data_IF_611867092601
#
_entry.id   IF_611867092601
#
_cell.length_a   1.000
_cell.length_b   1.000
_cell.length_c   1.000
_cell.angle_alpha   90.00
_cell.angle_beta   90.00
_cell.angle_gamma   90.00
#
_symmetry.space_group_name_H-M   'P 1'
#
loop_
_entity.id
_entity.type
_entity.pdbx_description
1 polymer ?
#
# COMPACT_ATOMS: atom_id res chain seq x y z
N UNK A 1 -8.66 -18.13 23.12
CA UNK A 1 -8.89 -17.46 21.78
C UNK A 1 -8.62 -16.93 21.29
N UNK A 2 -9.16 -16.66 20.02
CA UNK A 2 -8.02 -16.07 18.80
C UNK A 2 -7.72 -14.42 18.74
N UNK A 3 -6.50 -14.70 18.29
CA UNK A 3 -5.81 -13.35 18.86
C UNK A 3 -5.57 -12.68 17.55
N UNK A 4 -5.49 -11.52 17.04
CA UNK A 4 -5.22 -10.66 15.77
C UNK A 4 -4.46 -9.42 16.17
N UNK A 5 -3.86 -9.08 15.32
CA UNK A 5 -3.57 -7.54 15.22
C UNK A 5 -4.11 -6.56 15.50
N UNK A 6 -3.90 -5.96 16.73
CA UNK A 6 -5.20 -5.18 17.34
C UNK A 6 -4.98 -3.67 17.45
N UNK A 7 -3.94 -3.43 18.10
CA UNK A 7 -3.56 -1.92 18.04
C UNK A 7 -2.01 -2.11 17.09
N UNK A 8 -1.77 -0.57 16.44
CA UNK A 8 -0.28 -0.16 16.05
C UNK A 8 -0.13 0.61 16.52
N UNK A 9 1.40 0.78 16.88
CA UNK A 9 1.95 2.55 17.16
C UNK A 9 3.56 2.47 16.29
N UNK A 10 3.62 3.50 16.90
CA UNK A 10 5.45 3.36 16.00
C UNK A 10 5.84 4.54 17.19
N UNK A 11 7.56 4.07 17.29
CA UNK A 11 8.74 4.71 18.16
C UNK A 11 9.66 5.58 17.31
N UNK A 12 9.95 6.36 18.03
CA UNK A 12 11.15 7.43 17.12
C UNK A 12 12.28 7.32 18.69
N UNK A 13 13.57 7.36 18.00
CA UNK A 13 14.48 7.39 18.79
C UNK A 13 14.15 8.29 19.81
N UNK A 14 15.53 8.10 21.00
CA UNK A 14 15.74 8.97 22.80
C UNK A 14 15.71 9.91 21.86
N UNK A 15 16.31 10.92 20.90
CA UNK A 15 16.64 12.27 20.95
C UNK A 15 15.50 13.18 20.56
N UNK A 16 14.39 12.48 19.88
CA UNK A 16 13.29 13.21 19.36
C UNK A 16 12.42 12.66 20.76
N UNK A 17 12.24 11.62 21.16
CA UNK A 17 11.95 11.44 22.61
C UNK A 17 12.26 12.53 24.06
N UNK A 18 13.08 12.89 23.80
CA UNK A 18 13.90 13.78 24.90
C UNK A 18 12.99 15.37 24.33
N UNK A 19 12.89 15.45 23.11
CA UNK A 19 12.62 16.59 22.32
C UNK A 19 10.81 17.11 22.84
N UNK A 20 10.14 16.19 22.03
CA UNK A 20 8.64 16.37 22.24
C UNK A 20 8.50 16.10 24.41
N UNK A 21 9.40 15.92 24.90
CA UNK A 21 8.77 15.61 26.42
C UNK A 21 9.37 17.07 26.75
N UNK A 22 9.84 17.66 26.41
CA UNK A 22 10.01 19.69 26.54
C UNK A 22 8.75 20.07 26.43
N UNK A 23 7.88 19.59 25.45
CA UNK A 23 6.81 20.30 24.57
C UNK A 23 5.53 19.97 25.51
N UNK A 24 5.60 19.17 27.00
CA UNK A 24 4.15 18.92 27.39
C UNK A 24 3.28 17.98 26.89
N UNK A 25 3.93 17.20 25.88
CA UNK A 25 2.83 16.16 25.45
C UNK A 25 3.14 14.71 26.11
N UNK A 26 1.75 13.60 26.38
CA UNK A 26 1.91 12.58 27.10
C UNK A 26 2.59 11.73 26.10
N UNK A 27 4.20 11.54 25.77
CA UNK A 27 4.42 10.53 25.09
C UNK A 27 4.56 9.09 25.96
N UNK A 28 4.05 7.98 24.33
CA UNK A 28 4.69 6.68 24.38
C UNK A 28 5.86 6.58 23.95
N UNK A 29 6.68 6.55 24.73
CA UNK A 29 7.98 5.69 24.45
C UNK A 29 8.31 4.04 24.41
N UNK A 30 9.67 3.69 24.03
CA UNK A 30 9.37 2.16 23.24
C UNK A 30 9.26 1.38 24.71
N UNK A 31 9.65 2.15 26.05
CA UNK A 31 9.38 1.50 26.90
C UNK A 31 7.94 1.48 27.62
N UNK A 32 7.25 2.63 27.38
CA UNK A 32 5.58 2.24 27.38
C UNK A 32 4.90 1.54 26.37
N UNK A 33 5.57 1.16 25.50
CA UNK A 33 4.89 0.13 24.33
C UNK A 33 5.02 -1.21 24.66
N UNK A 34 6.25 -1.38 25.47
CA UNK A 34 6.75 -2.58 26.27
C UNK A 34 5.99 -3.06 27.39
N UNK A 35 6.10 -2.29 28.23
CA UNK A 35 4.92 -2.37 29.00
C UNK A 35 3.51 -2.64 28.74
N UNK A 36 2.94 -1.93 27.76
CA UNK A 36 1.56 -2.09 27.21
C UNK A 36 1.68 -3.41 26.48
N UNK A 37 2.67 -4.13 26.07
CA UNK A 37 2.47 -5.23 25.67
C UNK A 37 2.81 -5.31 24.47
N UNK A 38 3.10 -4.04 23.63
CA UNK A 38 3.41 -4.12 22.09
C UNK A 38 4.49 -4.99 22.17
N UNK A 39 4.83 -5.41 20.70
CA UNK A 39 6.12 -6.09 19.98
C UNK A 39 6.23 -4.97 18.99
N UNK A 40 8.00 -4.84 19.14
CA UNK A 40 8.75 -4.15 18.00
C UNK A 40 9.24 -4.96 16.95
N UNK A 41 8.22 -4.40 15.84
CA UNK A 41 9.61 -4.98 14.61
C UNK A 41 10.54 -4.34 14.79
N UNK A 42 11.97 -4.85 14.58
CA UNK A 42 13.13 -4.48 15.14
C UNK A 42 13.80 -4.25 13.29
N UNK A 43 13.20 -3.41 12.65
CA UNK A 43 13.66 -3.08 11.07
C UNK A 43 13.27 -1.14 11.40
N UNK A 44 14.56 -0.89 11.23
CA UNK A 44 14.44 1.07 10.80
C UNK A 44 13.44 1.11 10.10
N UNK A 45 12.51 1.72 10.11
CA UNK A 45 11.71 2.34 8.81
C UNK A 45 12.08 3.73 7.78
N UNK A 46 13.34 3.89 8.61
CA UNK A 46 14.20 5.08 8.02
C UNK A 46 15.34 5.15 7.56
N UNK A 47 15.55 3.05 7.42
CA UNK A 47 16.82 2.56 7.12
C UNK A 47 17.59 3.29 5.63
N UNK A 48 18.75 4.08 5.84
CA UNK A 48 19.45 4.24 4.58
C UNK A 48 19.17 5.97 4.27
N UNK A 49 17.82 6.47 4.83
CA UNK A 49 17.29 7.64 4.47
C UNK A 49 18.33 8.95 5.67
N UNK A 50 18.66 8.52 6.40
CA UNK A 50 19.22 9.42 7.50
C UNK A 50 18.30 10.04 8.56
N UNK A 51 18.26 10.49 9.44
CA UNK A 51 17.12 11.31 10.34
C UNK A 51 17.02 9.97 11.55
N UNK A 52 15.94 9.86 12.38
CA UNK A 52 15.81 9.43 13.73
C UNK A 52 15.82 7.95 13.15
N UNK A 53 15.59 7.16 14.17
CA UNK A 53 15.37 5.42 14.20
C UNK A 53 14.09 5.12 14.18
N UNK A 54 13.01 4.82 13.58
CA UNK A 54 11.75 5.09 13.31
C UNK A 54 11.56 3.32 13.18
N UNK A 55 10.10 2.90 14.42
CA UNK A 55 10.17 1.50 14.31
C UNK A 55 8.51 0.94 14.96
N UNK A 56 8.30 0.07 13.69
CA UNK A 56 6.95 -0.37 14.46
C UNK A 56 6.68 -1.32 15.51
N UNK A 57 5.23 -0.79 15.65
CA UNK A 57 5.20 -1.72 16.97
C UNK A 57 3.44 -2.22 17.09
N UNK A 58 3.42 -3.27 17.49
CA UNK A 58 2.04 -4.11 17.45
C UNK A 58 1.61 -4.70 18.31
N UNK A 59 0.04 -4.51 18.78
CA UNK A 59 0.06 -5.95 20.04
C UNK A 59 -1.56 -6.77 19.79
N UNK A 60 -1.19 -7.97 20.34
CA UNK A 60 -2.23 -8.82 19.72
C UNK A 60 -3.29 -8.77 20.92
N UNK A 61 -4.54 -8.96 20.12
CA UNK A 61 -5.79 -8.83 20.73
C UNK A 61 -6.71 -8.70 20.37
N UNK A 62 -8.28 -9.32 20.69
CA UNK A 62 -9.51 -10.12 20.10
C UNK A 62 -10.65 -8.47 19.27
N UNK A 63 -9.90 -7.17 19.08
CA UNK A 63 -10.35 -6.55 17.73
C UNK A 63 -9.54 -6.50 17.20
N UNK A 64 -9.91 -7.33 15.94
CA UNK A 64 -8.80 -6.96 14.43
C UNK A 64 -8.65 -5.88 14.05
N UNK A 65 -7.25 -5.58 13.56
CA UNK A 65 -7.09 -4.36 12.59
C UNK A 65 -7.01 -5.53 11.23
N UNK A 66 -7.75 -4.71 10.29
CA UNK A 66 -8.68 -5.33 8.93
C UNK A 66 -7.91 -4.49 7.32
N UNK A 67 -7.47 -3.24 8.09
CA UNK A 67 -7.02 -2.76 7.45
C UNK A 67 -5.70 -1.63 7.56
N UNK A 68 -4.45 -1.17 6.40
CA UNK A 68 -4.06 -0.17 7.42
C UNK A 68 -3.43 0.74 5.70
N UNK A 69 -3.20 1.80 5.85
CA UNK A 69 -3.27 2.66 4.70
C UNK A 69 -1.73 3.51 5.48
N UNK A 70 -1.56 4.40 4.47
CA UNK A 70 -0.32 5.44 4.59
C UNK A 70 -1.15 6.49 3.56
N UNK A 71 -0.98 7.57 4.04
CA UNK A 71 -0.94 9.24 4.05
C UNK A 71 0.54 9.75 3.85
N UNK A 72 0.32 10.31 2.76
CA UNK A 72 2.16 11.32 2.25
C UNK A 72 1.39 12.96 1.67
N UNK A 73 -0.34 13.20 2.05
CA UNK A 73 -0.40 14.69 1.90
C UNK A 73 -1.73 14.73 2.96
N UNK A 74 -1.91 16.01 2.72
CA UNK A 74 -2.76 16.56 3.60
C UNK A 74 -4.33 15.64 2.73
N UNK A 75 -4.59 15.92 1.31
CA UNK A 75 -5.86 15.38 1.16
C UNK A 75 -6.19 13.76 1.32
N UNK A 76 -5.22 13.09 1.31
CA UNK A 76 -5.46 11.64 1.73
C UNK A 76 -5.66 11.31 3.23
N UNK A 77 -5.64 12.48 4.07
CA UNK A 77 -5.23 12.38 5.21
C UNK A 77 -6.98 12.98 5.67
N UNK A 78 -7.73 13.54 4.77
CA UNK A 78 -9.06 14.08 4.53
C UNK A 78 -10.16 12.73 4.37
N UNK A 79 -9.82 11.90 3.40
CA UNK A 79 -10.42 10.62 3.00
C UNK A 79 -9.94 9.97 4.30
N UNK A 80 -9.10 9.26 4.37
CA UNK A 80 -8.81 8.60 5.84
C UNK A 80 -9.82 8.75 6.99
N UNK A 81 -9.25 10.00 7.61
CA UNK A 81 -10.09 10.52 8.79
C UNK A 81 -11.81 10.32 8.80
N UNK A 82 -12.48 10.90 7.54
CA UNK A 82 -13.77 10.49 7.29
C UNK A 82 -14.69 9.05 7.27
N UNK A 83 -13.39 8.15 7.12
CA UNK A 83 -13.75 6.88 6.77
C UNK A 83 -13.43 6.55 8.11
N UNK A 84 -12.89 7.12 9.28
CA UNK A 84 -13.00 6.95 10.55
C UNK A 84 -11.70 5.68 10.49
N UNK A 85 -10.82 5.89 9.99
CA UNK A 85 -9.38 5.39 10.23
C UNK A 85 -8.60 6.17 11.73
N UNK A 86 -7.99 5.69 12.23
CA UNK A 86 -7.46 5.71 13.35
C UNK A 86 -5.75 6.45 13.15
N UNK A 87 -5.29 7.25 12.81
CA UNK A 87 -4.29 7.65 12.37
C UNK A 87 -2.53 7.64 13.76
N UNK A 88 -1.61 6.79 13.32
CA UNK A 88 -0.44 7.07 14.17
C UNK A 88 0.07 8.36 14.37
N UNK A 89 0.16 9.56 15.29
CA UNK A 89 0.24 10.59 14.76
C UNK A 89 2.27 10.95 15.34
N UNK A 90 2.86 9.97 14.25
CA UNK A 90 4.62 9.99 14.21
C UNK A 90 4.32 9.74 13.08
N UNK A 91 5.44 10.67 12.68
CA UNK A 91 5.77 10.74 10.69
C UNK A 91 6.82 10.06 10.72
N UNK A 92 7.28 8.73 9.80
CA UNK A 92 8.11 8.25 9.21
C UNK A 92 9.17 8.64 8.25
N UNK A 93 9.31 9.88 8.20
CA UNK A 93 10.80 10.51 7.79
C UNK A 93 10.63 10.97 8.65
N UNK A 94 10.40 11.56 10.13
CA UNK A 94 11.15 12.41 11.06
C UNK A 94 12.30 12.47 10.97
N UNK A 95 13.53 13.58 11.06
CA UNK A 95 14.68 14.08 10.58
C UNK A 95 15.54 13.67 9.04
N UNK A 96 14.82 12.66 8.48
CA UNK A 96 15.03 12.17 6.97
C UNK A 96 14.68 13.49 5.80
N UNK A 97 14.19 14.52 6.13
CA UNK A 97 13.80 15.41 5.41
C UNK A 97 13.01 15.14 3.78
N UNK A 98 12.16 14.07 4.44
CA UNK A 98 11.24 13.49 2.93
C UNK A 98 9.67 14.02 3.23
N UNK A 99 8.70 13.24 2.38
CA UNK A 99 7.29 13.43 2.50
C UNK A 99 7.24 13.29 4.25
N UNK A 100 5.85 13.81 4.81
CA UNK A 100 5.26 13.69 5.62
C UNK A 100 4.29 12.49 5.76
N UNK A 101 5.12 11.49 6.23
CA UNK A 101 4.09 10.19 6.02
C UNK A 101 3.68 9.85 7.53
N UNK A 102 2.71 9.18 7.33
CA UNK A 102 1.92 8.68 8.58
C UNK A 102 1.20 7.16 8.46
N UNK A 103 0.69 6.06 9.43
CA UNK A 103 0.37 4.92 9.43
C UNK A 103 -1.16 5.21 9.27
N UNK A 104 -2.26 4.59 9.14
CA UNK A 104 -3.66 4.53 9.52
C UNK A 104 -3.99 3.10 9.82
N UNK A 105 -4.96 2.94 10.50
CA UNK A 105 -5.64 1.73 10.70
C UNK A 105 -6.94 1.62 10.82
N UNK A 106 -7.76 0.63 10.64
CA UNK A 106 -9.09 0.33 10.58
C UNK A 106 -9.57 -0.68 11.49
N UNK A 107 -10.57 -1.02 12.23
CA UNK A 107 -11.13 -2.54 12.79
C UNK A 107 -12.52 -2.41 12.23
N UNK A 108 -12.60 -3.21 11.09
CA UNK A 108 -13.59 -3.81 10.60
C UNK A 108 -14.25 -4.46 11.21
N UNK A 109 -14.94 -5.35 9.80
CA UNK A 109 -16.15 -6.49 10.34
C UNK A 109 -17.26 -6.89 9.44
N UNK A 110 -17.66 -5.95 8.39
CA UNK A 110 -18.10 -6.63 7.19
C UNK A 110 -17.35 -7.29 6.42
N UNK A 111 -18.19 -7.74 4.94
CA UNK A 111 -18.21 -8.68 3.90
C UNK A 111 -16.17 -8.77 3.38
N UNK A 112 -15.85 -7.12 3.74
CA UNK A 112 -14.57 -7.29 2.97
C UNK A 112 -13.16 -6.86 4.03
N UNK A 113 -13.86 -7.49 4.74
CA UNK A 113 -12.67 -7.30 6.23
C UNK A 113 -11.99 -8.78 6.77
N UNK A 114 -10.90 -9.25 6.03
CA UNK A 114 -9.96 -9.87 6.80
C UNK A 114 -9.03 -9.87 8.04
N UNK A 115 -9.23 -10.28 9.14
CA UNK A 115 -8.10 -9.90 9.83
C UNK A 115 -6.80 -9.90 9.52
N UNK A 116 -6.00 -9.00 10.18
CA UNK A 116 -4.16 -9.24 10.12
C UNK A 116 -4.16 -10.32 11.49
N UNK A 117 -2.99 -10.86 11.02
CA UNK A 117 -2.99 -12.12 11.67
C UNK A 117 -0.87 -11.72 11.90
N UNK A 118 -0.38 -11.10 11.30
CA UNK A 118 1.13 -10.69 10.92
C UNK A 118 1.16 -9.68 10.39
N UNK A 119 2.35 -9.12 10.52
CA UNK A 119 2.77 -7.95 10.17
C UNK A 119 4.08 -7.83 9.82
N UNK A 120 5.08 -7.54 9.07
CA UNK A 120 6.70 -7.17 8.70
C UNK A 120 7.09 -6.50 7.92
N UNK A 121 8.14 -6.05 7.72
CA UNK A 121 8.84 -5.12 7.32
C UNK A 121 9.86 -6.04 6.11
N UNK A 122 9.94 -5.15 5.13
CA UNK A 122 11.19 -5.37 3.68
C UNK A 122 11.88 -4.04 4.31
N UNK A 123 13.39 -4.34 3.91
CA UNK A 123 14.38 -2.87 3.38
C UNK A 123 14.99 -3.20 2.65
N UNK A 124 14.79 -4.28 1.79
CA UNK A 124 15.43 -4.83 0.17
C UNK A 124 14.23 -5.02 -0.22
N UNK A 125 14.30 -4.81 -1.37
CA UNK A 125 13.41 -4.70 -2.61
C UNK A 125 13.25 -6.37 -2.72
N UNK A 126 14.77 -7.49 -2.96
CA UNK A 126 14.58 -8.42 -3.05
C UNK A 126 14.02 -9.60 -2.33
N UNK A 127 13.49 -9.03 -1.02
CA UNK A 127 13.17 -10.34 -0.28
C UNK A 127 11.61 -9.76 -0.14
N UNK A 128 11.26 -9.18 -0.75
CA UNK A 128 9.85 -9.04 -1.06
C UNK A 128 8.96 -9.87 -2.39
N UNK A 129 9.93 -10.59 -3.08
CA UNK A 129 8.90 -11.38 -4.17
C UNK A 129 8.57 -12.62 -3.41
N UNK A 130 9.70 -13.22 -2.43
CA UNK A 130 8.91 -14.26 -1.25
C UNK A 130 8.13 -14.27 -0.76
N UNK A 131 8.12 -12.69 0.14
CA UNK A 131 6.71 -12.92 0.96
C UNK A 131 5.49 -12.85 0.23
N UNK A 132 5.39 -11.81 -1.01
CA UNK A 132 4.50 -11.93 -2.17
C UNK A 132 4.02 -13.15 -2.05
N UNK A 133 4.59 -14.18 -2.83
CA UNK A 133 5.08 -15.49 -3.49
C UNK A 133 4.21 -16.16 -2.39
N UNK A 134 4.56 -15.98 -0.79
CA UNK A 134 4.23 -16.77 0.63
C UNK A 134 2.72 -15.87 0.82
N UNK A 135 2.01 -15.40 0.20
CA UNK A 135 0.77 -14.75 0.16
C UNK A 135 0.61 -13.72 1.22
N UNK A 136 1.71 -12.89 1.72
CA UNK A 136 1.92 -11.79 2.05
C UNK A 136 1.50 -10.21 1.29
N UNK A 137 0.69 -9.54 2.06
CA UNK A 137 0.35 -7.92 1.39
C UNK A 137 1.19 -6.70 1.59
N UNK A 138 1.57 -6.42 0.56
CA UNK A 138 2.50 -5.28 0.92
C UNK A 138 1.46 -3.68 0.60
N UNK A 139 2.01 -2.96 1.34
CA UNK A 139 1.33 -1.75 1.76
C UNK A 139 2.05 -1.23 0.48
N UNK A 140 1.66 -0.20 -0.40
CA UNK A 140 2.39 0.29 -1.92
C UNK A 140 3.23 1.53 -1.63
N UNK A 141 2.81 2.13 -0.21
CA UNK A 141 3.38 3.47 -0.31
C UNK A 141 5.31 2.75 0.21
N UNK A 142 6.64 3.50 -0.35
CA UNK A 142 7.92 3.37 0.36
C UNK A 142 7.82 4.52 1.41
N UNK A 143 8.20 3.06 2.17
CA UNK A 143 7.94 4.43 3.77
C UNK A 143 9.11 5.35 3.78
N UNK A 144 10.27 5.69 2.81
CA UNK A 144 11.31 6.65 3.00
C UNK A 144 11.20 7.51 1.21
N UNK A 145 9.85 7.51 1.38
CA UNK A 145 9.04 8.21 -0.12
C UNK A 145 9.94 9.88 -0.02
N UNK A 146 10.84 10.14 -1.02
CA UNK A 146 11.43 11.05 -1.24
C UNK A 146 12.17 11.45 -0.56
N UNK A 147 13.06 10.19 0.06
CA UNK A 147 14.44 10.52 0.51
C UNK A 147 15.12 10.05 -0.09
N UNK A 148 16.64 9.57 0.20
CA UNK A 148 18.06 9.24 -0.22
C UNK A 148 18.19 7.12 0.32
N UNK A 149 17.25 7.26 1.11
CA UNK A 149 17.28 5.59 1.71
C UNK A 149 16.50 4.86 0.58
N UNK A 150 16.87 3.31 1.64
CA UNK A 150 16.53 2.00 1.11
C UNK A 150 14.93 2.14 1.10
N UNK A 151 14.54 1.37 0.00
CA UNK A 151 13.10 1.15 -0.23
C UNK A 151 12.41 0.42 1.15
N UNK A 152 11.69 0.87 1.85
CA UNK A 152 10.98 0.39 3.40
C UNK A 152 9.54 0.11 2.88
N UNK A 153 9.04 -1.86 2.49
CA UNK A 153 7.57 -1.57 2.77
C UNK A 153 7.16 -2.70 3.82
N UNK A 154 5.55 -2.17 4.27
CA UNK A 154 5.17 -3.06 5.45
C UNK A 154 4.18 -4.55 4.36
N UNK A 155 4.39 -5.17 4.77
CA UNK A 155 3.69 -6.44 4.63
C UNK A 155 2.49 -6.73 5.62
N UNK A 156 1.45 -7.01 5.46
CA UNK A 156 0.40 -7.93 6.17
C UNK A 156 0.24 -9.31 5.60
N UNK A 157 0.08 -9.92 6.67
CA UNK A 157 -0.78 -11.29 6.04
C UNK A 157 -2.21 -11.57 6.97
N UNK A 158 -2.41 -11.70 6.21
CA UNK A 158 -4.63 -12.07 6.44
C UNK A 158 -4.53 -13.31 7.17
N UNK A 159 -5.04 -13.10 8.18
CA UNK A 159 -5.71 -14.96 8.60
C UNK A 159 -6.49 -15.75 7.58
N UNK A 160 -6.93 -15.43 6.77
CA UNK A 160 -7.08 -16.45 5.40
C UNK A 160 -6.61 -15.97 4.04
N UNK A 161 -6.89 -16.27 3.13
CA UNK A 161 -6.52 -16.45 1.98
C UNK A 161 -7.45 -15.34 1.01
N UNK A 162 -6.93 -13.99 1.09
CA UNK A 162 -8.14 -12.90 0.60
C UNK A 162 -7.77 -13.10 -1.30
N UNK A 163 -8.44 -12.75 -2.05
CA UNK A 163 -8.31 -12.31 -3.63
C UNK A 163 -8.86 -11.22 -4.09
N UNK A 164 -8.39 -10.22 -5.18
CA UNK A 164 -9.25 -9.61 -5.44
C UNK A 164 -10.35 -9.73 -6.06
N UNK A 165 -11.32 -8.90 -5.84
CA UNK A 165 -13.16 -9.13 -6.31
C UNK A 165 -13.29 -7.74 -7.21
N UNK A 166 -12.83 -6.69 -7.04
CA UNK A 166 -12.80 -5.72 -7.98
C UNK A 166 -11.88 -4.51 -7.93
N UNK A 167 -11.37 -3.82 -8.66
CA UNK A 167 -10.58 -2.85 -9.03
C UNK A 167 -11.25 -1.74 -9.70
N UNK A 168 -11.04 -0.57 -9.22
CA UNK A 168 -11.35 0.69 -9.61
C UNK A 168 -10.50 1.62 -10.02
N UNK A 169 -10.09 2.90 -10.25
CA UNK A 169 -9.49 3.89 -10.24
C UNK A 169 -9.98 5.54 -9.75
N UNK A 170 -9.42 6.24 -9.38
CA UNK A 170 -9.83 7.49 -8.92
C UNK A 170 -8.07 8.46 -9.29
N UNK A 171 -9.03 9.71 -10.19
CA UNK A 171 -8.34 11.09 -10.38
C UNK A 171 -8.09 11.87 -9.69
N UNK A 172 -8.64 11.81 -8.35
CA UNK A 172 -9.15 13.39 -7.63
C UNK A 172 -9.26 12.65 -6.17
N UNK A 173 -9.25 13.06 -4.82
CA UNK A 173 -9.49 12.56 -3.57
C UNK A 173 -10.86 12.27 -3.26
N UNK A 174 -11.91 13.13 -4.22
CA UNK A 174 -13.56 13.74 -3.56
C UNK A 174 -13.99 12.70 -2.97
N UNK A 175 -13.66 11.42 -3.66
CA UNK A 175 -14.60 9.77 -3.41
C UNK A 175 -13.76 8.92 -2.36
N UNK A 176 -12.80 9.37 -2.14
CA UNK A 176 -11.86 8.23 -1.51
C UNK A 176 -12.83 8.27 0.05
N UNK A 177 -13.48 9.01 0.78
CA UNK A 177 -13.78 8.42 1.84
C UNK A 177 -15.06 7.26 1.96
N UNK A 178 -15.88 7.29 0.57
CA UNK A 178 -16.80 6.49 -0.08
C UNK A 178 -16.60 5.59 -0.13
N UNK A 179 -15.28 5.19 -1.04
CA UNK A 179 -14.24 3.57 -1.26
C UNK A 179 -13.62 3.43 0.11
N UNK A 180 -13.56 4.07 0.90
CA UNK A 180 -12.97 2.99 1.71
C UNK A 180 -14.30 2.50 2.60
N UNK A 181 -15.36 3.48 2.84
CA UNK A 181 -16.56 2.69 3.35
C UNK A 181 -16.90 1.48 2.93
N UNK A 182 -16.97 1.64 2.08
CA UNK A 182 -17.61 0.29 1.21
C UNK A 182 -16.85 -0.61 0.67
N UNK A 183 -15.33 -0.94 1.59
CA UNK A 183 -14.43 -1.87 2.00
C UNK A 183 -13.46 -2.22 0.71
N UNK A 184 -13.19 -0.68 -0.02
CA UNK A 184 -11.94 -0.52 -0.57
C UNK A 184 -10.79 -0.43 -0.28
N UNK A 185 -9.89 -0.63 -0.54
CA UNK A 185 -8.49 -0.77 -0.11
C UNK A 185 -7.39 0.57 -1.20
N UNK A 186 -6.91 1.57 -0.96
CA UNK A 186 -6.21 2.09 -1.95
C UNK A 186 -4.66 1.59 -1.89
N UNK A 187 -4.07 1.36 -3.41
CA UNK A 187 -3.01 1.58 -3.54
C UNK A 187 -2.33 2.35 -3.05
N UNK A 188 -1.48 3.08 -2.26
CA UNK A 188 -1.13 4.04 -1.50
C UNK A 188 0.04 5.00 -2.48
N UNK A 189 -0.05 4.76 -4.14
CA UNK A 189 1.26 5.42 -4.40
C UNK A 189 0.88 6.06 -5.80
N UNK A 190 0.44 7.24 -6.03
CA UNK A 190 0.11 8.06 -7.32
C UNK A 190 1.12 7.49 -8.16
N UNK A 191 -0.06 6.75 -9.70
CA UNK A 191 0.43 5.91 -10.72
C UNK A 191 1.22 7.64 -11.26
N UNK A 192 1.11 8.70 -11.49
CA UNK A 192 1.86 9.84 -11.51
C UNK A 192 3.12 10.70 -11.36
N UNK A 193 3.75 9.45 -10.25
CA UNK A 193 4.55 9.91 -9.48
C UNK A 193 5.63 10.65 -10.44
N UNK A 194 6.10 11.66 -9.97
CA UNK A 194 7.14 12.19 -10.55
C UNK A 194 6.52 13.06 -12.02
N UNK A 195 5.25 12.59 -12.67
CA UNK A 195 4.82 12.99 -14.19
C UNK A 195 4.31 14.26 -13.98
N UNK A 196 4.26 15.09 -12.83
CA UNK A 196 3.36 16.10 -12.54
C UNK A 196 1.50 15.40 -13.08
N UNK A 197 0.36 16.17 -13.17
CA UNK A 197 -0.72 15.90 -13.61
C UNK A 197 -1.45 15.70 -12.79
N UNK A 198 -2.90 15.04 -12.53
CA UNK A 198 -4.21 14.68 -12.03
C UNK A 198 -2.98 13.27 -10.63
N UNK A 199 -3.66 12.97 -9.31
CA UNK A 199 -3.40 11.98 -8.50
C UNK A 199 -3.98 11.09 -8.64
N UNK A 200 -3.74 9.81 -9.02
CA UNK A 200 -4.42 8.94 -10.05
C UNK A 200 -3.80 7.48 -8.75
N UNK A 201 -4.95 7.05 -8.19
CA UNK A 201 -4.60 5.85 -7.57
C UNK A 201 -5.85 4.46 -8.23
N UNK A 202 -5.07 3.53 -8.08
CA UNK A 202 -5.99 2.05 -8.17
C UNK A 202 -6.17 1.68 -6.97
N UNK A 203 -7.37 1.14 -6.67
CA UNK A 203 -7.88 0.75 -5.63
C UNK A 203 -8.50 -0.93 -5.87
N UNK A 204 -8.49 -1.53 -4.80
CA UNK A 204 -9.06 -2.96 -5.31
C UNK A 204 -10.04 -3.09 -3.75
N UNK A 205 -10.82 -4.38 -4.08
CA UNK A 205 -11.82 -4.74 -2.68
C UNK A 205 -11.44 -6.60 -2.77
N UNK A 206 -11.03 -6.80 -1.83
CA UNK A 206 -10.75 -7.92 -1.38
C UNK A 206 -12.33 -9.04 -0.53
N UNK A 207 -12.17 -10.20 -0.82
CA UNK A 207 -13.04 -11.60 -0.47
C UNK A 207 -12.41 -12.48 -0.24
N UNK A 208 -12.77 -13.60 0.60
CA UNK A 208 -12.23 -14.79 0.60
C UNK A 208 -12.95 -15.90 -0.05
N UNK A 209 -13.77 -15.58 -0.79
CA UNK A 209 -15.02 -16.35 -1.65
C UNK A 209 -13.79 -16.67 -2.92
N UNK A 210 -13.02 -17.48 -3.85
CA UNK A 210 -12.09 -17.06 -4.78
C UNK A 210 -13.48 -17.31 -6.35
N UNK A 211 -14.28 -17.78 -6.25
CA UNK A 211 -15.68 -17.55 -7.15
C UNK A 211 -16.22 -15.60 -7.13
N UNK A 212 -15.90 -14.98 -6.42
CA UNK A 212 -15.97 -13.58 -6.52
C UNK A 212 -15.01 -13.27 -7.06
N UNK A 213 -13.94 -13.46 -7.23
CA UNK A 213 -12.48 -13.13 -7.64
C UNK A 213 -12.36 -12.32 -8.70
N UNK A 214 -11.84 -11.90 -9.13
CA UNK A 214 -11.29 -10.72 -10.37
C UNK A 214 -9.87 -12.38 -10.56
N UNK A 215 -9.36 -12.49 -12.09
CA UNK A 215 -8.91 -13.52 -12.38
C UNK A 215 -8.03 -13.30 -13.56
N UNK A 216 -7.88 -12.41 -14.22
CA UNK A 216 -6.79 -11.47 -14.76
C UNK A 216 -7.16 -9.80 -14.60
N UNK A 217 -5.81 -9.08 -14.95
CA UNK A 217 -5.65 -7.43 -14.92
C UNK A 217 -4.57 -7.21 -16.33
N UNK A 218 -4.71 -6.59 -16.82
CA UNK A 218 -3.69 -6.25 -18.00
C UNK A 218 -3.94 -4.67 -18.11
N UNK A 219 -2.42 -3.94 -18.94
CA UNK A 219 -2.50 -2.85 -18.98
C UNK A 219 -2.38 -2.02 -20.62
N UNK A 220 -3.16 -1.31 -21.21
CA UNK A 220 -3.02 -1.02 -21.85
C UNK A 220 -2.60 0.41 -22.37
N UNK A 221 -1.06 0.69 -22.98
CA UNK A 221 -0.77 1.73 -23.13
C UNK A 221 -0.11 2.74 -24.58
N UNK A 222 -1.21 1.47 -25.32
CA UNK A 222 -1.50 2.01 -26.86
C UNK A 222 -2.89 1.67 -27.31
N UNK A 223 -3.15 2.26 -28.30
CA UNK A 223 -4.17 1.87 -29.39
C UNK A 223 -4.76 0.63 -29.49
N UNK A 224 -3.42 -0.28 -30.14
CA UNK A 224 -3.59 -1.48 -30.56
C UNK A 224 -4.08 -2.45 -29.28
N UNK A 225 -3.19 -1.87 -28.12
CA UNK A 225 -3.32 -2.66 -27.05
C UNK A 225 -4.79 -2.77 -26.68
N UNK A 226 -5.48 -1.61 -26.36
CA UNK A 226 -7.07 -1.09 -26.14
C UNK A 226 -7.30 -1.58 -27.10
N UNK A 227 -8.09 -1.86 -28.24
CA UNK A 227 -8.72 -2.44 -29.24
C UNK A 227 -8.23 -4.17 -28.87
N UNK A 228 -7.06 -4.88 -28.63
CA UNK A 228 -6.86 -6.20 -28.60
C UNK A 228 -7.50 -6.77 -26.57
N UNK A 229 -7.42 -6.01 -25.96
CA UNK A 229 -8.44 -5.98 -24.82
C UNK A 229 -9.98 -6.02 -24.85
N UNK A 230 -10.44 -5.39 -25.73
CA UNK A 230 -11.42 -5.21 -26.35
C UNK A 230 -12.29 -6.23 -26.59
N UNK A 231 -11.71 -6.62 -27.98
CA UNK A 231 -11.96 -7.76 -28.54
C UNK A 231 -11.96 -9.48 -27.71
N UNK A 232 -11.46 -9.06 -26.52
CA UNK A 232 -10.96 -10.31 -25.79
C UNK A 232 -11.71 -10.06 -24.42
N UNK A 233 -12.99 -9.11 -24.54
CA UNK A 233 -14.15 -8.76 -23.74
C UNK A 233 -13.40 -8.47 -22.31
N UNK A 234 -12.18 -8.23 -22.68
CA UNK A 234 -12.09 -7.29 -20.78
C UNK A 234 -12.90 -6.22 -20.45
N UNK A 235 -12.75 -5.73 -19.20
CA UNK A 235 -13.68 -4.81 -18.64
C UNK A 235 -12.55 -3.34 -18.54
N UNK A 236 -12.87 -2.39 -19.01
CA UNK A 236 -11.81 -1.67 -18.65
C UNK A 236 -12.06 -0.77 -17.29
N UNK A 237 -11.39 -0.14 -16.54
CA UNK A 237 -11.57 0.43 -15.28
C UNK A 237 -11.63 1.88 -16.25
N UNK A 238 -12.09 3.16 -16.01
CA UNK A 238 -12.98 4.28 -16.49
C UNK A 238 -11.73 5.04 -16.68
N UNK A 239 -10.75 5.75 -15.60
CA UNK A 239 -9.74 6.14 -15.37
C UNK A 239 -8.53 6.17 -16.34
N UNK A 240 -8.29 7.25 -16.63
CA UNK A 240 -7.27 7.23 -17.03
C UNK A 240 -6.01 7.17 -16.42
N UNK A 241 -4.82 6.03 -15.95
CA UNK A 241 -3.74 5.99 -15.14
C UNK A 241 -2.32 7.06 -14.75
N UNK A 242 -2.91 7.59 -16.49
CA UNK A 242 -1.90 8.53 -16.50
C UNK A 242 -2.60 9.97 -16.58
N UNK A 243 -3.61 10.25 -16.08
CA UNK A 243 -4.64 11.47 -16.10
C UNK A 243 -3.99 12.57 -15.98
N UNK A 244 -3.93 13.88 -16.91
CA UNK A 244 -3.51 15.12 -16.82
C UNK A 244 -2.26 15.27 -16.98
N UNK A 245 -1.27 14.18 -17.07
CA UNK A 245 0.19 14.38 -17.47
C UNK A 245 0.55 14.88 -18.58
N UNK A 246 0.01 14.28 -19.91
CA UNK A 246 0.38 15.30 -21.32
C UNK A 246 0.59 14.08 -21.92
N UNK A 247 1.12 12.62 -21.30
CA UNK A 247 1.54 11.70 -21.84
C UNK A 247 0.47 10.97 -22.30
N UNK A 248 1.01 9.66 -22.92
CA UNK A 248 0.09 8.56 -23.85
C UNK A 248 -1.48 8.04 -22.51
N UNK A 249 -2.36 7.93 -23.00
CA UNK A 249 -3.53 7.17 -22.29
C UNK A 249 -3.32 5.82 -21.52
N UNK A 250 -3.21 5.47 -20.55
CA UNK A 250 -3.20 4.27 -20.32
C UNK A 250 -3.98 4.03 -19.10
N UNK A 251 -4.73 2.57 -19.74
CA UNK A 251 -5.72 1.90 -18.58
C UNK A 251 -5.94 0.11 -18.21
N UNK A 252 -6.09 0.12 -17.14
CA UNK A 252 -6.11 -0.80 -16.49
C UNK A 252 -7.59 -1.53 -16.87
N UNK A 253 -7.10 -3.16 -17.22
CA UNK A 253 -8.39 -3.77 -17.43
C UNK A 253 -8.55 -5.03 -16.68
N UNK A 254 -9.87 -5.73 -16.55
CA UNK A 254 -9.89 -6.70 -15.91
C UNK A 254 -10.81 -7.77 -16.63
N UNK A 255 -10.79 -9.01 -16.07
CA UNK A 255 -11.73 -10.14 -16.41
C UNK A 255 -11.60 -11.49 -15.11
N UNK A 256 -13.18 -11.84 -15.32
CA UNK A 256 -13.61 -12.97 -13.91
C UNK A 256 -13.12 -14.80 -14.64
N UNK A 257 -12.39 -14.43 -15.76
CA UNK A 257 -12.19 -15.88 -15.98
C UNK A 257 -10.60 -16.20 -15.90
N UNK A 258 -10.17 -17.50 -15.25
CA UNK A 258 -8.64 -18.05 -15.31
C UNK A 258 -8.88 -18.51 -13.55
N UNK A 259 -6.81 -17.64 -13.01
CA UNK A 259 -6.61 -18.31 -11.74
C UNK A 259 -7.44 -16.67 -10.92
N UNK A 260 -7.61 -17.29 -9.56
CA UNK A 260 -8.00 -15.80 -8.69
C UNK A 260 -6.70 -14.80 -7.99
N UNK A 261 -6.94 -13.77 -8.39
CA UNK A 261 -5.96 -12.72 -8.23
C UNK A 261 -5.92 -12.81 -6.02
N UNK A 262 -4.55 -12.97 -5.69
CA UNK A 262 -4.76 -13.10 -4.41
C UNK A 262 -3.85 -11.61 -4.03
N UNK A 263 -3.01 -11.08 -4.74
CA UNK A 263 -2.84 -9.53 -4.23
C UNK A 263 -1.92 -8.87 -5.68
N UNK A 264 -1.97 -7.50 -5.41
CA UNK A 264 -1.44 -6.98 -6.45
C UNK A 264 -0.65 -5.48 -6.19
N UNK A 265 0.15 -5.13 -6.34
CA UNK A 265 1.40 -4.23 -6.13
C UNK A 265 2.06 -3.05 -7.27
N UNK A 266 2.24 -2.00 -6.70
CA UNK A 266 3.21 -1.41 -8.17
C UNK A 266 4.39 -1.21 -7.51
N UNK A 267 5.21 -1.80 -8.76
CA UNK A 267 6.69 -1.83 -8.30
C UNK A 267 7.55 -0.72 -9.41
N UNK A 268 8.19 0.60 -8.28
CA UNK A 268 8.80 1.32 -8.93
C UNK A 268 10.58 0.80 -9.17
N UNK A 269 10.75 0.25 -8.55
CA UNK A 269 12.11 -0.15 -8.60
C UNK A 269 12.07 -1.37 -9.64
N UNK A 270 13.06 -0.61 -11.01
CA UNK A 270 12.87 -1.72 -11.89
C UNK A 270 13.73 -3.13 -11.63
N UNK A 271 15.01 -2.65 -11.19
CA UNK A 271 15.85 -3.93 -9.96
C UNK A 271 15.53 -5.18 -10.00
N UNK A 272 14.21 -5.03 -9.12
CA UNK A 272 13.63 -6.31 -8.97
C UNK A 272 12.55 -7.20 -9.63
N UNK A 273 12.16 -6.17 -10.68
CA UNK A 273 11.14 -6.99 -11.46
C UNK A 273 11.63 -8.62 -11.68
N UNK A 274 13.30 -8.86 -12.04
CA UNK A 274 13.48 -10.12 -12.27
C UNK A 274 12.96 -10.94 -11.33
N UNK A 275 13.12 -10.96 -10.07
CA UNK A 275 13.13 -11.34 -8.68
C UNK A 275 11.53 -11.90 -8.21
N UNK A 276 10.99 -10.68 -8.71
CA UNK A 276 9.71 -10.89 -8.46
C UNK A 276 9.00 -12.28 -9.82
N UNK A 277 9.61 -12.15 -10.92
CA UNK A 277 9.00 -13.36 -11.80
C UNK A 277 9.60 -14.30 -11.95
N UNK A 278 10.89 -14.62 -11.34
CA UNK A 278 11.58 -15.74 -10.71
C UNK A 278 10.66 -16.43 -9.41
N UNK A 279 10.31 -15.73 -8.91
CA UNK A 279 9.27 -15.67 -7.89
C UNK A 279 8.19 -16.59 -8.09
N UNK A 280 7.85 -16.57 -9.56
CA UNK A 280 6.20 -16.68 -10.00
C UNK A 280 5.23 -15.66 -10.25
N UNK A 281 5.72 -14.31 -9.65
CA UNK A 281 4.74 -13.50 -9.75
C UNK A 281 4.90 -12.62 -11.20
N UNK A 282 3.62 -12.46 -11.42
CA UNK A 282 3.09 -12.05 -13.17
C UNK A 282 3.64 -10.16 -13.02
N UNK A 283 4.56 -9.88 -13.31
CA UNK A 283 4.91 -8.46 -13.75
C UNK A 283 4.38 -8.07 -14.95
N UNK A 284 3.55 -6.98 -15.04
CA UNK A 284 2.73 -6.31 -16.46
C UNK A 284 3.64 -5.40 -16.66
N UNK A 285 4.44 -5.62 -17.87
CA UNK A 285 5.56 -4.73 -18.55
C UNK A 285 5.29 -3.93 -19.22
N UNK A 286 4.27 -2.89 -18.42
CA UNK A 286 3.84 -1.59 -19.49
C UNK A 286 4.18 -0.72 -18.31
N UNK A 287 5.17 0.65 -18.70
CA UNK A 287 5.13 1.60 -17.71
C UNK A 287 4.01 2.47 -17.89
N UNK A 288 3.54 2.81 -16.56
CA UNK A 288 2.21 3.23 -16.28
C UNK A 288 2.57 4.93 -16.89
N UNK A 289 3.47 5.28 -16.81
CA UNK A 289 4.18 6.90 -16.51
C UNK A 289 4.53 7.24 -18.80
N UNK A 290 4.00 6.09 -19.26
CA UNK A 290 4.72 6.18 -20.79
C UNK A 290 4.15 7.62 -21.31
N UNK A 291 4.93 8.11 -22.10
CA UNK A 291 5.22 9.41 -22.76
C UNK A 291 4.98 10.70 -22.19
N UNK A 292 5.99 10.19 -20.47
CA UNK A 292 5.65 11.77 -19.89
C UNK A 292 7.53 11.30 -19.20
N UNK A 293 7.39 12.45 -18.11
CA UNK A 293 8.82 11.84 -17.36
C UNK A 293 8.79 11.33 -15.76
N UNK A 294 7.41 11.02 -15.19
CA UNK A 294 7.16 10.28 -14.56
C UNK A 294 7.94 8.90 -13.98
N UNK A 295 8.12 8.50 -12.96
CA UNK A 295 8.63 7.51 -12.71
C UNK A 295 8.22 6.21 -13.30
N UNK A 296 9.59 5.25 -14.20
CA UNK A 296 8.69 3.98 -14.39
C UNK A 296 8.09 2.87 -13.47
N UNK A 297 6.58 2.85 -13.56
CA UNK A 297 6.16 1.87 -12.55
C UNK A 297 5.08 0.83 -13.49
N UNK A 298 5.18 -0.25 -12.94
CA UNK A 298 4.78 -1.78 -13.20
C UNK A 298 3.70 -2.17 -12.27
N UNK A 299 2.83 -2.72 -12.52
CA UNK A 299 1.74 -3.13 -12.13
C UNK A 299 2.24 -4.65 -11.86
N UNK A 300 2.01 -5.08 -10.67
CA UNK A 300 2.46 -6.82 -10.30
C UNK A 300 1.40 -7.21 -9.93
N UNK A 301 0.62 -8.81 -9.89
CA UNK A 301 0.09 -9.51 -9.81
C UNK A 301 0.38 -10.92 -9.38
N UNK A 302 -0.08 -10.79 -8.54
CA UNK A 302 0.31 -13.03 -7.84
C UNK A 302 -1.04 -13.69 -7.39
N UNK A 303 -0.64 -14.71 -8.16
CA UNK A 303 -2.26 -15.82 -8.51
C UNK A 303 -2.28 -17.25 -7.32
#
# INVERSE_FOLDING_TARGET
>A
MTTYISELDVSLNAAEEQMLQSDGFNKINELDLKQRGFNKINVNLNEGAGGYDIYLWYKNGPLAITKVQVSFNYEMTVGLTKAGYTKIEKDLNAGAGGSYLYIWFLKGSGEFDTPIVDIGVTTDATNEAEKFASGWQRLACDLNRNTEGNCIHVWLKREEQTYICDVIATDSYGSDSDYFQKGYIRVDENTNRGAGGAYVFIWYRQTTDPEKALKDLQVSITDSQHQEYQKQDYQRVVVDLNQGTGGNQVFLWYKKRSNPIKAIALLLNQDVVKEYQEAGINVILRNLNVGNKGSVEHLCVYQ
#
